data_IF_131715881997
#
_entry.id   IF_131715881997
#
_cell.length_a   1.000
_cell.length_b   1.000
_cell.length_c   1.000
_cell.angle_alpha   90.00
_cell.angle_beta   90.00
_cell.angle_gamma   90.00
#
_symmetry.space_group_name_H-M   'P 1'
#
loop_
_entity.id
_entity.type
_entity.pdbx_description
1 polymer ?
#
# COMPACT_ATOMS: atom_id res chain seq x y z
N UNK A 1 20.78 13.50 32.08
CA UNK A 1 21.86 13.02 31.44
C UNK A 1 21.30 11.35 31.12
N UNK A 2 20.14 11.22 30.52
CA UNK A 2 19.49 10.06 31.02
C UNK A 2 20.11 9.03 29.63
N UNK A 3 20.32 7.42 29.97
CA UNK A 3 21.18 6.75 29.31
C UNK A 3 20.70 6.54 28.11
N UNK A 4 21.24 6.55 26.64
CA UNK A 4 20.73 5.85 25.89
C UNK A 4 20.52 4.90 25.09
N UNK A 5 19.25 4.37 25.43
CA UNK A 5 18.51 3.35 25.03
C UNK A 5 18.45 2.75 23.95
N UNK A 6 18.80 2.49 23.09
CA UNK A 6 18.20 2.05 21.34
C UNK A 6 17.04 2.25 21.21
N UNK A 7 15.80 1.41 22.49
CA UNK A 7 14.57 1.74 22.41
C UNK A 7 13.45 2.34 23.49
N UNK A 8 13.10 3.05 22.97
CA UNK A 8 11.97 3.78 24.02
C UNK A 8 11.63 3.27 25.32
N UNK A 9 11.01 3.68 26.01
CA UNK A 9 10.40 2.67 27.28
C UNK A 9 8.95 2.24 26.71
N UNK A 10 8.37 1.68 27.33
CA UNK A 10 7.37 1.04 26.86
C UNK A 10 6.14 2.39 27.21
N UNK A 11 5.01 2.57 26.48
CA UNK A 11 4.22 3.76 27.12
C UNK A 11 3.64 3.65 28.11
N UNK A 12 3.62 4.98 28.92
CA UNK A 12 3.00 5.12 30.12
C UNK A 12 1.60 4.41 30.50
N UNK A 13 1.09 4.71 29.90
CA UNK A 13 -0.52 3.78 30.12
C UNK A 13 0.15 1.84 30.61
N UNK A 14 0.80 1.19 30.25
CA UNK A 14 1.10 -0.37 30.51
C UNK A 14 1.35 -0.43 31.84
N UNK A 15 0.77 0.11 33.08
CA UNK A 15 0.51 0.32 34.82
C UNK A 15 -0.96 0.51 34.64
N UNK A 16 -1.75 0.48 33.88
CA UNK A 16 -3.24 0.56 33.93
C UNK A 16 -3.59 -1.06 33.30
N UNK A 17 -2.44 -1.93 33.14
CA UNK A 17 -3.28 -2.90 32.57
C UNK A 17 -2.97 -4.40 33.86
N UNK A 18 -3.21 -4.21 34.85
CA UNK A 18 -3.91 -4.79 36.51
C UNK A 18 -4.92 -6.24 36.53
N UNK A 19 -4.39 -7.29 37.13
CA UNK A 19 -5.39 -8.03 36.74
C UNK A 19 -6.91 -7.65 37.34
N UNK A 20 -7.38 -6.75 38.08
CA UNK A 20 -8.30 -5.94 39.03
C UNK A 20 -8.89 -4.90 38.41
N UNK A 21 -8.43 -4.16 37.49
CA UNK A 21 -8.49 -3.05 36.42
C UNK A 21 -9.19 -4.15 35.35
N UNK A 22 -8.76 -5.08 34.87
CA UNK A 22 -8.91 -6.11 33.72
C UNK A 22 -10.57 -6.58 34.29
N UNK A 23 -10.63 -7.11 35.46
CA UNK A 23 -12.17 -7.81 35.64
C UNK A 23 -13.34 -6.71 36.24
N UNK A 24 -12.80 -5.32 36.53
CA UNK A 24 -13.81 -4.13 36.39
C UNK A 24 -13.91 -3.61 34.87
N UNK A 25 -12.87 -3.45 33.78
CA UNK A 25 -13.37 -3.59 32.32
C UNK A 25 -14.71 -4.57 32.20
N UNK A 26 -14.08 -5.69 32.24
CA UNK A 26 -14.91 -6.82 31.97
C UNK A 26 -16.36 -6.97 32.77
N UNK A 27 -16.32 -6.63 33.70
CA UNK A 27 -18.11 -6.00 34.34
C UNK A 27 -18.83 -4.98 33.89
N UNK A 28 -18.13 -4.15 33.28
CA UNK A 28 -18.70 -3.13 32.57
C UNK A 28 -18.96 -3.13 31.21
N UNK A 29 -19.89 -3.56 30.64
CA UNK A 29 -20.19 -3.98 29.15
C UNK A 29 -20.69 -2.45 29.13
N UNK A 30 -19.36 -1.84 28.25
CA UNK A 30 -19.98 -0.95 26.70
C UNK A 30 -19.96 0.30 26.71
N UNK A 31 -20.10 1.48 27.57
CA UNK A 31 -20.19 2.60 27.76
C UNK A 31 -20.05 3.31 28.88
N UNK A 32 -19.65 2.99 29.97
CA UNK A 32 -19.95 3.67 31.71
C UNK A 32 -18.54 3.80 31.68
N UNK A 33 -17.22 3.02 31.35
CA UNK A 33 -15.72 3.55 31.35
C UNK A 33 -15.23 4.47 31.16
N UNK A 34 -15.96 4.99 30.50
CA UNK A 34 -15.53 6.34 29.83
C UNK A 34 -15.51 7.65 30.64
N UNK A 35 -16.06 7.63 31.47
CA UNK A 35 -15.89 8.57 32.66
C UNK A 35 -14.30 8.96 33.47
N UNK A 36 -14.07 7.55 33.57
CA UNK A 36 -12.68 7.56 34.83
C UNK A 36 -11.55 7.72 33.25
N UNK A 37 -10.92 8.90 33.72
CA UNK A 37 -9.67 9.37 32.22
C UNK A 37 -8.46 8.65 32.37
N UNK A 38 -8.26 7.38 33.22
CA UNK A 38 -7.22 6.35 33.33
C UNK A 38 -7.70 4.96 32.97
N UNK A 39 -9.00 4.38 32.64
CA UNK A 39 -9.41 2.88 32.46
C UNK A 39 -9.46 3.02 30.87
N UNK A 40 -10.17 3.57 29.99
CA UNK A 40 -9.97 4.25 28.78
C UNK A 40 -9.01 3.36 27.70
N UNK A 41 -7.90 3.27 28.92
CA UNK A 41 -6.59 2.56 27.64
C UNK A 41 -6.45 1.45 27.90
N UNK A 42 -7.53 0.95 28.67
CA UNK A 42 -7.54 -0.56 28.54
C UNK A 42 -8.82 -1.12 27.46
N UNK A 43 -9.17 0.06 26.68
CA UNK A 43 -10.10 -0.39 24.87
C UNK A 43 -9.21 -0.23 23.93
N UNK A 44 -9.26 -0.84 22.81
CA UNK A 44 -8.62 -0.22 21.71
C UNK A 44 -8.85 0.88 21.20
N UNK A 45 -8.29 1.59 21.15
CA UNK A 45 -8.56 3.13 20.64
C UNK A 45 -9.40 3.00 19.69
N UNK A 46 -10.41 3.91 19.00
CA UNK A 46 -11.14 3.77 17.73
C UNK A 46 -10.21 3.67 16.70
N UNK A 47 -10.47 3.77 15.65
CA UNK A 47 -9.39 3.59 14.27
C UNK A 47 -9.28 4.81 13.38
N UNK A 48 -8.31 5.63 13.23
CA UNK A 48 -8.67 6.72 13.25
C UNK A 48 -9.30 6.93 11.65
N UNK A 49 -10.10 7.74 11.35
CA UNK A 49 -10.74 7.95 10.04
C UNK A 49 -10.15 9.03 8.87
N UNK A 50 -9.36 10.05 9.59
CA UNK A 50 -8.62 10.97 8.39
C UNK A 50 -7.61 11.49 9.23
N UNK A 51 -6.76 12.12 8.36
CA UNK A 51 -5.16 12.56 9.01
C UNK A 51 -4.06 11.35 8.42
N UNK A 52 -3.08 12.03 9.03
CA UNK A 52 -1.66 11.04 8.58
C UNK A 52 -0.92 10.78 10.10
N UNK A 53 -0.53 9.51 10.20
CA UNK A 53 0.45 9.09 11.11
C UNK A 53 1.73 8.29 10.63
N UNK A 54 2.64 8.28 11.62
CA UNK A 54 4.22 8.39 11.37
C UNK A 54 4.55 6.61 11.72
N UNK A 55 4.98 6.02 11.02
CA UNK A 55 5.76 4.77 11.11
C UNK A 55 6.96 4.70 10.51
N UNK A 56 7.98 4.59 11.34
CA UNK A 56 9.37 4.69 11.32
C UNK A 56 10.00 5.73 10.56
N UNK A 57 9.70 6.71 11.24
CA UNK A 57 9.95 8.35 10.63
C UNK A 57 8.93 8.97 9.16
N UNK A 58 8.38 8.08 8.35
CA UNK A 58 7.20 9.02 7.69
C UNK A 58 6.54 9.11 7.72
N UNK A 59 5.68 10.05 7.42
CA UNK A 59 4.16 10.41 7.16
C UNK A 59 3.55 9.94 6.69
N UNK A 60 2.03 8.88 6.79
CA UNK A 60 1.90 8.14 5.86
C UNK A 60 0.14 8.98 5.82
N UNK A 61 -0.75 8.59 5.40
CA UNK A 61 -2.37 9.10 4.93
C UNK A 61 -2.69 7.98 5.34
N UNK A 62 -4.01 8.31 6.37
CA UNK A 62 -4.61 7.05 7.15
C UNK A 62 -5.50 6.53 5.88
N UNK A 63 -5.88 7.70 4.66
CA UNK A 63 -6.67 6.87 3.47
C UNK A 63 -5.18 6.93 2.46
N UNK A 64 -5.53 5.62 1.96
CA UNK A 64 -4.19 5.23 0.73
C UNK A 64 -4.98 5.53 -0.40
N UNK A 65 -4.61 7.02 -0.86
CA UNK A 65 -4.21 7.26 -2.53
C UNK A 65 -3.00 7.50 -3.18
N UNK A 66 -3.58 7.00 -4.01
CA UNK A 66 -1.82 7.13 -5.37
C UNK A 66 -1.86 8.22 -4.86
N UNK A 67 -0.66 9.43 -5.16
CA UNK A 67 -0.54 11.00 -5.35
C UNK A 67 -0.72 11.02 -7.08
N UNK A 68 -1.09 12.00 -7.17
CA UNK A 68 -0.54 12.52 -8.84
C UNK A 68 0.76 12.87 -9.43
N UNK A 69 0.90 12.39 -10.74
CA UNK A 69 2.42 13.09 -11.01
C UNK A 69 2.64 14.27 -10.87
N UNK A 70 1.66 15.32 -10.70
CA UNK A 70 1.50 16.48 -10.75
C UNK A 70 1.88 17.27 -9.18
N UNK A 71 1.20 16.52 -8.01
CA UNK A 71 1.68 16.69 -6.67
C UNK A 71 2.95 16.04 -6.57
N UNK A 72 3.68 15.16 -7.08
CA UNK A 72 4.95 14.89 -7.49
C UNK A 72 6.33 15.82 -8.31
N UNK A 73 5.84 17.19 -8.53
CA UNK A 73 6.27 17.84 -9.23
C UNK A 73 7.20 16.86 -10.84
N UNK A 74 6.14 15.66 -11.25
CA UNK A 74 6.78 15.21 -12.82
C UNK A 74 6.04 15.55 -13.50
N UNK A 75 6.53 15.19 -14.60
CA UNK A 75 5.68 15.42 -16.21
C UNK A 75 5.23 14.50 -16.32
N UNK A 76 3.91 14.54 -16.40
CA UNK A 76 2.84 13.23 -16.71
C UNK A 76 3.01 13.23 -18.37
N UNK A 77 3.79 11.85 -18.87
CA UNK A 77 4.21 11.88 -20.34
C UNK A 77 3.25 11.06 -20.94
N UNK A 78 1.54 10.76 -20.62
CA UNK A 78 0.77 10.35 -21.33
C UNK A 78 -0.65 11.21 -21.28
N UNK A 79 -1.53 10.96 -21.93
CA UNK A 79 -2.55 11.85 -21.76
C UNK A 79 -3.58 11.58 -20.79
N UNK A 80 -4.17 12.78 -19.76
CA UNK A 80 -5.28 12.55 -19.23
C UNK A 80 -6.74 11.71 -19.57
N UNK A 81 -7.33 10.63 -18.79
CA UNK A 81 -8.53 10.26 -19.38
C UNK A 81 -8.86 9.15 -19.31
N UNK A 82 -9.93 8.50 -19.59
CA UNK A 82 -10.13 7.03 -20.23
C UNK A 82 -9.30 6.62 -21.06
N UNK A 83 -7.34 6.10 -20.76
CA UNK A 83 -6.95 5.49 -21.47
C UNK A 83 -6.58 4.13 -21.76
N UNK A 84 -6.34 3.52 -22.81
CA UNK A 84 -5.51 2.20 -22.45
C UNK A 84 -4.20 2.22 -22.26
N UNK A 85 -4.44 1.68 -21.04
CA UNK A 85 -3.35 2.09 -20.27
C UNK A 85 -2.33 1.21 -20.40
N UNK A 86 -2.59 -0.80 -21.55
CA UNK A 86 -1.58 -1.47 -21.31
C UNK A 86 -0.63 -0.42 -22.88
N UNK A 87 -1.72 0.13 -23.68
CA UNK A 87 -0.97 1.08 -24.76
C UNK A 87 0.30 1.74 -24.59
N UNK A 88 -0.24 2.62 -23.34
CA UNK A 88 0.41 3.75 -23.13
C UNK A 88 1.79 3.00 -22.08
N UNK A 89 1.77 2.12 -21.86
CA UNK A 89 2.46 1.32 -20.39
C UNK A 89 4.05 0.85 -21.80
N UNK A 90 3.60 -0.05 -22.69
CA UNK A 90 4.33 -0.05 -24.31
C UNK A 90 4.39 0.85 -24.84
N UNK A 91 4.36 2.08 -25.25
CA UNK A 91 4.72 3.20 -25.54
C UNK A 91 5.75 4.04 -24.73
N UNK A 92 5.35 4.13 -23.44
CA UNK A 92 6.52 4.23 -22.29
C UNK A 92 8.05 3.66 -22.18
N UNK A 93 7.46 1.95 -22.44
CA UNK A 93 8.50 1.40 -22.66
C UNK A 93 9.46 1.15 -23.79
N UNK A 94 9.20 1.80 -24.73
CA UNK A 94 10.11 2.07 -25.82
C UNK A 94 10.26 3.40 -25.97
N UNK A 95 9.60 4.00 -25.13
CA UNK A 95 10.55 5.55 -24.55
C UNK A 95 11.82 5.56 -24.47
N UNK A 96 11.51 4.57 -23.08
CA UNK A 96 12.86 4.07 -22.07
C UNK A 96 14.12 3.70 -23.15
N UNK A 97 13.81 3.03 -24.08
CA UNK A 97 14.92 2.34 -25.08
C UNK A 97 15.50 3.36 -25.78
N UNK A 98 14.82 4.29 -26.53
CA UNK A 98 15.31 5.67 -27.27
C UNK A 98 15.82 6.33 -26.19
N UNK A 99 15.72 6.66 -24.66
CA UNK A 99 16.27 7.23 -24.04
C UNK A 99 17.46 7.07 -23.57
N UNK A 100 17.66 5.38 -23.44
CA UNK A 100 19.07 4.57 -23.29
C UNK A 100 19.72 4.72 -24.74
N UNK A 101 19.46 4.36 -25.51
CA UNK A 101 20.46 4.95 -27.16
C UNK A 101 20.67 6.02 -26.98
N UNK A 102 19.90 7.75 -26.87
CA UNK A 102 20.80 8.15 -26.88
C UNK A 102 20.93 8.50 -25.39
N UNK A 103 21.08 8.63 -24.43
CA UNK A 103 21.84 8.67 -23.35
C UNK A 103 23.56 7.64 -23.72
N UNK A 104 23.74 6.71 -24.48
CA UNK A 104 25.03 6.14 -25.13
C UNK A 104 25.46 7.17 -26.02
N UNK A 105 24.63 7.80 -26.83
CA UNK A 105 25.18 8.60 -27.86
C UNK A 105 26.11 9.29 -27.66
N UNK A 106 24.98 10.10 -26.29
CA UNK A 106 25.78 11.93 -25.65
C UNK A 106 26.81 11.22 -25.08
N UNK A 107 27.34 10.18 -24.57
CA UNK A 107 28.54 9.38 -23.43
C UNK A 107 29.38 9.27 -24.77
N UNK A 108 29.24 8.87 -25.96
CA UNK A 108 30.06 9.35 -26.74
C UNK A 108 30.46 10.37 -27.02
N UNK A 109 29.66 10.85 -27.44
CA UNK A 109 30.26 12.79 -27.74
C UNK A 109 30.61 13.53 -27.08
N UNK A 110 29.50 14.14 -25.83
CA UNK A 110 29.85 14.81 -24.82
C UNK A 110 29.60 13.94 -23.53
N UNK A 111 30.24 13.05 -22.79
CA UNK A 111 30.35 12.66 -21.67
C UNK A 111 29.61 13.47 -20.23
N UNK A 112 29.83 15.32 -20.58
CA UNK A 112 29.70 15.92 -19.59
C UNK A 112 27.95 16.10 -19.41
N UNK A 113 27.37 16.26 -20.58
CA UNK A 113 25.92 16.15 -20.60
C UNK A 113 25.04 14.84 -20.10
N UNK A 114 25.67 14.05 -19.33
CA UNK A 114 24.55 12.68 -19.24
C UNK A 114 23.42 12.82 -18.40
N UNK A 115 23.56 14.12 -17.43
CA UNK A 115 23.02 14.10 -16.36
C UNK A 115 21.27 14.56 -16.80
N UNK A 116 20.87 15.47 -17.61
CA UNK A 116 20.00 15.58 -18.80
C UNK A 116 18.55 14.73 -18.93
N UNK A 117 19.71 13.52 -19.51
CA UNK A 117 19.45 12.71 -19.86
C UNK A 117 18.90 11.16 -18.55
N UNK A 118 19.72 11.01 -17.84
CA UNK A 118 19.40 10.35 -16.63
C UNK A 118 17.95 10.46 -15.87
N UNK A 119 17.52 12.16 -15.87
CA UNK A 119 17.18 12.59 -15.23
C UNK A 119 15.36 12.51 -16.29
N UNK A 120 15.66 12.30 -17.69
CA UNK A 120 14.67 11.76 -18.16
C UNK A 120 13.95 10.59 -18.22
N UNK A 121 15.04 9.69 -18.28
CA UNK A 121 14.88 8.38 -18.12
C UNK A 121 14.05 8.01 -16.99
N UNK A 122 14.91 8.83 -15.50
CA UNK A 122 14.08 8.58 -14.80
C UNK A 122 12.30 9.14 -14.15
N UNK A 123 12.00 10.16 -14.84
CA UNK A 123 10.86 10.60 -15.51
C UNK A 123 10.29 9.78 -15.99
N UNK A 124 10.68 9.57 -17.31
CA UNK A 124 9.59 7.91 -17.83
C UNK A 124 9.38 6.66 -17.02
N UNK A 125 10.75 6.08 -16.17
CA UNK A 125 10.07 4.97 -15.22
C UNK A 125 9.73 5.31 -13.82
N UNK A 126 9.21 6.72 -13.77
CA UNK A 126 8.21 7.43 -12.35
C UNK A 126 6.61 6.74 -13.21
N UNK A 127 6.90 7.65 -14.39
CA UNK A 127 5.40 7.33 -15.33
C UNK A 127 4.91 6.29 -15.19
N UNK A 128 5.70 4.85 -15.53
CA UNK A 128 5.73 3.61 -15.70
C UNK A 128 5.27 3.08 -14.29
N UNK A 129 5.65 3.65 -13.38
CA UNK A 129 5.37 3.02 -11.81
C UNK A 129 4.24 3.45 -11.76
N UNK A 130 3.71 4.49 -11.90
CA UNK A 130 2.56 5.50 -11.96
C UNK A 130 1.24 4.40 -12.61
N UNK A 131 1.38 4.13 -13.96
CA UNK A 131 0.30 3.72 -14.78
C UNK A 131 0.14 2.35 -13.89
N UNK A 132 1.06 1.56 -13.54
CA UNK A 132 1.10 -0.02 -12.85
C UNK A 132 0.56 0.00 -11.53
N UNK A 133 0.59 1.03 -10.58
CA UNK A 133 0.00 1.82 -9.57
C UNK A 133 -1.37 1.51 -10.16
N UNK A 134 -1.64 2.41 -11.48
CA UNK A 134 -3.11 2.53 -11.28
C UNK A 134 -4.17 1.13 -11.59
N UNK A 135 -3.64 0.29 -12.35
CA UNK A 135 -3.70 -1.16 -12.87
C UNK A 135 -3.83 -2.22 -11.78
N UNK A 136 -3.22 -1.88 -10.23
CA UNK A 136 -3.48 -2.85 -9.37
C UNK A 136 -4.88 -3.01 -8.88
N UNK A 137 -5.62 -1.67 -8.86
CA UNK A 137 -6.77 -2.26 -8.84
C UNK A 137 -7.93 -3.31 -9.75
N UNK A 138 -7.69 -3.01 -10.78
CA UNK A 138 -7.56 -3.93 -11.64
C UNK A 138 -7.24 -5.30 -11.78
N UNK A 139 -5.98 -5.26 -11.19
CA UNK A 139 -5.23 -6.65 -11.60
C UNK A 139 -6.08 -7.33 -9.89
N UNK A 140 -6.37 -6.68 -8.72
CA UNK A 140 -6.56 -7.02 -7.90
C UNK A 140 -8.08 -7.84 -7.40
N UNK A 141 -9.11 -6.84 -8.47
CA UNK A 141 -10.45 -7.74 -8.90
C UNK A 141 -10.25 -8.64 -9.90
N UNK A 142 -9.50 -9.31 -11.20
CA UNK A 142 -9.67 -9.95 -11.46
C UNK A 142 -9.14 -11.55 -10.85
N UNK A 143 -7.90 -11.18 -9.74
CA UNK A 143 -7.32 -12.11 -9.25
C UNK A 143 -8.59 -12.47 -8.11
N UNK A 144 -9.34 -11.83 -7.27
CA UNK A 144 -10.13 -11.92 -6.68
C UNK A 144 -11.39 -13.41 -7.47
N UNK A 145 -11.75 -12.64 -8.90
CA UNK A 145 -12.94 -13.56 -9.40
C UNK A 145 -12.16 -14.73 -9.99
N UNK A 146 -10.59 -14.79 -10.36
CA UNK A 146 -9.96 -16.46 -10.24
C UNK A 146 -9.94 -17.22 -9.36
N UNK A 147 -9.67 -16.71 -8.46
CA UNK A 147 -9.69 -16.78 -6.88
C UNK A 147 -11.44 -17.29 -6.48
N UNK A 148 -12.31 -16.76 -6.92
CA UNK A 148 -13.52 -17.65 -6.57
C UNK A 148 -14.24 -18.52 -7.45
N UNK A 149 -13.56 -18.63 -8.50
CA UNK A 149 -13.76 -19.84 -10.02
C UNK A 149 -13.21 -21.12 -9.64
N UNK A 150 -11.87 -20.83 -8.39
CA UNK A 150 -11.04 -21.97 -8.12
C UNK A 150 -11.87 -22.27 -7.19
N UNK A 151 -12.36 -22.12 -6.16
CA UNK A 151 -13.45 -22.15 -5.15
C UNK A 151 -14.53 -22.75 -5.93
N UNK A 152 -15.55 -22.41 -6.61
CA UNK A 152 -16.49 -23.04 -7.19
C UNK A 152 -16.27 -24.45 -7.66
N UNK A 153 -14.79 -24.49 -8.71
CA UNK A 153 -14.91 -25.73 -9.13
C UNK A 153 -14.47 -26.56 -8.02
N UNK A 154 -13.47 -26.32 -6.78
CA UNK A 154 -13.29 -27.43 -5.71
C UNK A 154 -14.57 -27.74 -5.05
N UNK A 155 -15.32 -27.07 -4.84
CA UNK A 155 -16.57 -26.64 -4.15
C UNK A 155 -17.11 -27.86 -5.02
N UNK A 156 -17.50 -28.25 -6.71
CA UNK A 156 -17.78 -28.43 -7.48
C UNK A 156 -17.74 -29.91 -7.38
N UNK A 157 -16.14 -30.29 -7.42
CA UNK A 157 -15.43 -31.87 -7.59
C UNK A 157 -15.51 -32.27 -6.20
N UNK A 158 -15.47 -31.81 -4.78
CA UNK A 158 -16.22 -32.33 -3.86
C UNK A 158 -17.24 -32.93 -3.51
N UNK A 159 -18.28 -32.19 -3.89
CA UNK A 159 -19.45 -32.40 -4.49
C UNK A 159 -19.98 -33.55 -4.99
N UNK A 160 -19.31 -34.14 -6.13
CA UNK A 160 -19.14 -34.67 -6.89
C UNK A 160 -18.55 -36.57 -6.80
N UNK A 161 -17.06 -36.12 -6.07
CA UNK A 161 -16.39 -36.99 -5.10
C UNK A 161 -17.24 -37.53 -4.22
N UNK A 162 -18.14 -36.41 -3.45
CA UNK A 162 -19.18 -37.20 -2.22
C UNK A 162 -20.41 -37.97 -2.64
N UNK A 163 -20.76 -37.67 -4.08
CA UNK A 163 -22.27 -38.21 -4.60
C UNK A 163 -21.39 -40.00 -4.88
N UNK A 164 -20.51 -39.83 -5.57
CA UNK A 164 -19.63 -40.89 -5.97
C UNK A 164 -19.68 -42.04 -5.07
N UNK A 165 -18.98 -41.63 -3.87
CA UNK A 165 -19.21 -42.84 -2.61
C UNK A 165 -20.21 -42.82 -1.80
N UNK A 166 -21.31 -41.91 -2.11
CA UNK A 166 -22.47 -42.79 -2.05
C UNK A 166 -23.36 -43.51 -3.05
N UNK A 167 -23.02 -43.50 -3.71
CA UNK A 167 -23.59 -44.72 -4.99
C UNK A 167 -22.82 -46.11 -4.85
N UNK A 168 -21.59 -46.02 -3.90
CA UNK A 168 -20.94 -47.18 -3.72
C UNK A 168 -21.23 -47.76 -2.40
#
# INVERSE_FOLDING_TARGET
>A
QQLDAMYPSPPDYYNIFTNDNMKRAAGTAGNSVLEDSKLRFLLPPPPPKSGTYTIFGRMWQVQDRLPSLSEQNIPQLYPEGPIDRIAELKRLNRMVIFEFLDLIDVLVKDPSQYGARTERIRDVFVNIHHLINEYRQHQAKETLKLMMREQISSKRQATEYTLAKCED
#
